data_IF_872632705820
#
_entry.id   IF_872632705820
#
_cell.length_a   1.000
_cell.length_b   1.000
_cell.length_c   1.000
_cell.angle_alpha   90.00
_cell.angle_beta   90.00
_cell.angle_gamma   90.00
#
_symmetry.space_group_name_H-M   'P 1'
#
loop_
_entity.id
_entity.type
_entity.pdbx_description
1 polymer ?
#
# COMPACT_ATOMS: atom_id res chain seq x y z
N UNK A 1 -31.14 -24.83 34.20
CA UNK A 1 -30.78 -23.77 33.64
C UNK A 1 -29.23 -23.39 33.69
N UNK A 2 -28.76 -23.47 32.34
CA UNK A 2 -27.42 -23.27 32.10
C UNK A 2 -27.06 -21.51 31.78
N UNK A 3 -26.06 -20.83 32.59
CA UNK A 3 -26.29 -19.91 32.66
C UNK A 3 -25.14 -19.50 31.47
N UNK A 4 -25.50 -18.98 30.43
CA UNK A 4 -24.68 -18.48 29.53
C UNK A 4 -23.25 -17.97 29.94
N UNK A 5 -22.46 -18.15 28.70
CA UNK A 5 -21.08 -17.27 29.40
C UNK A 5 -21.00 -15.83 29.59
N UNK A 6 -20.99 -15.48 30.33
CA UNK A 6 -20.51 -14.27 30.89
C UNK A 6 -19.33 -13.57 30.04
N UNK A 7 -20.69 -11.97 29.37
CA UNK A 7 -19.43 -11.53 27.98
C UNK A 7 -18.93 -10.26 29.15
N UNK A 8 -17.61 -10.37 28.83
CA UNK A 8 -16.64 -9.84 29.62
C UNK A 8 -15.40 -8.89 28.21
N UNK A 9 -14.81 -7.71 29.00
CA UNK A 9 -14.83 -7.28 28.08
C UNK A 9 -13.11 -7.79 27.22
N UNK A 10 -12.26 -8.97 27.82
CA UNK A 10 -11.43 -9.69 27.06
C UNK A 10 -11.67 -10.54 26.38
N UNK A 11 -13.04 -11.47 26.49
CA UNK A 11 -13.65 -12.03 25.22
C UNK A 11 -13.86 -11.42 24.01
N UNK A 12 -14.80 -9.86 24.51
CA UNK A 12 -15.03 -9.27 23.27
C UNK A 12 -13.90 -8.71 22.34
N UNK A 13 -13.00 -8.31 23.58
CA UNK A 13 -11.66 -8.05 22.69
C UNK A 13 -10.63 -9.07 21.61
N UNK A 14 -10.87 -10.54 22.70
CA UNK A 14 -10.51 -11.50 21.28
C UNK A 14 -10.99 -11.48 20.35
N UNK A 15 -12.38 -11.91 20.45
CA UNK A 15 -13.03 -11.91 19.03
C UNK A 15 -12.87 -10.98 17.83
N UNK A 16 -12.75 -9.69 18.77
CA UNK A 16 -12.62 -8.25 17.84
C UNK A 16 -11.30 -8.86 17.58
N UNK A 17 -10.19 -9.09 17.81
CA UNK A 17 -8.52 -9.51 17.04
C UNK A 17 -9.26 -10.22 15.20
N UNK A 18 -9.90 -11.80 15.89
CA UNK A 18 -10.25 -12.71 15.04
C UNK A 18 -11.29 -12.32 13.72
N UNK A 19 -11.80 -11.14 14.33
CA UNK A 19 -12.89 -10.85 13.25
C UNK A 19 -12.20 -9.73 12.39
N UNK A 20 -10.67 -8.97 13.25
CA UNK A 20 -9.54 -8.22 12.08
C UNK A 20 -8.91 -8.59 11.36
N UNK A 21 -7.95 -9.63 12.16
CA UNK A 21 -6.85 -10.50 11.22
C UNK A 21 -7.87 -11.68 10.39
N UNK A 22 -8.53 -12.05 10.62
CA UNK A 22 -9.17 -13.24 9.70
C UNK A 22 -10.62 -13.26 9.38
N UNK A 23 -11.33 -12.32 9.47
CA UNK A 23 -12.83 -11.41 8.95
C UNK A 23 -14.17 -12.47 9.62
N UNK A 24 -14.56 -12.33 8.57
CA UNK A 24 -16.12 -13.04 9.50
C UNK A 24 -15.54 -14.74 9.97
N UNK A 25 -15.35 -15.38 8.70
CA UNK A 25 -14.84 -16.43 8.87
C UNK A 25 -14.21 -17.16 10.16
N UNK A 26 -12.74 -15.99 10.18
CA UNK A 26 -12.51 -16.63 11.49
C UNK A 26 -12.86 -16.08 12.58
N UNK A 27 -13.68 -15.16 12.54
CA UNK A 27 -14.58 -14.67 13.85
C UNK A 27 -16.00 -15.80 14.69
N UNK A 28 -16.29 -16.22 13.03
CA UNK A 28 -17.62 -17.39 13.39
C UNK A 28 -16.85 -18.38 14.07
N UNK A 29 -15.83 -18.74 13.29
CA UNK A 29 -14.84 -20.03 14.02
C UNK A 29 -13.83 -19.59 15.22
N UNK A 30 -13.75 -18.90 15.81
CA UNK A 30 -13.57 -18.37 17.06
C UNK A 30 -14.83 -18.28 17.88
N UNK A 31 -15.76 -17.78 17.99
CA UNK A 31 -17.27 -18.21 18.73
C UNK A 31 -17.69 -19.21 19.08
N UNK A 32 -17.52 -20.49 17.80
CA UNK A 32 -17.99 -21.68 17.31
C UNK A 32 -17.24 -22.91 18.08
N UNK A 33 -15.98 -22.54 18.32
CA UNK A 33 -14.65 -23.18 18.89
C UNK A 33 -14.28 -22.96 20.43
N UNK A 34 -14.36 -21.19 20.35
CA UNK A 34 -13.71 -20.98 22.17
C UNK A 34 -14.93 -20.17 22.47
N UNK A 35 -16.04 -20.33 22.39
CA UNK A 35 -17.19 -19.79 22.65
C UNK A 35 -17.21 -18.28 22.71
N UNK A 36 -16.21 -17.65 22.28
CA UNK A 36 -16.38 -16.19 22.12
C UNK A 36 -17.58 -15.64 21.71
N UNK A 37 -17.90 -13.94 22.21
CA UNK A 37 -19.28 -13.31 21.87
C UNK A 37 -19.54 -13.73 20.49
N UNK A 38 -20.69 -13.51 19.58
CA UNK A 38 -20.93 -13.49 18.16
C UNK A 38 -20.37 -11.80 17.78
N UNK A 39 -20.44 -12.15 16.89
CA UNK A 39 -20.01 -10.96 16.00
C UNK A 39 -20.49 -9.93 16.18
N UNK A 40 -22.02 -9.95 16.09
CA UNK A 40 -23.36 -8.94 16.48
C UNK A 40 -22.92 -8.32 17.99
N UNK A 41 -22.47 -9.09 19.35
CA UNK A 41 -22.46 -9.04 20.26
C UNK A 41 -21.15 -8.18 20.86
N UNK A 42 -20.12 -8.83 19.97
CA UNK A 42 -18.60 -8.08 19.55
C UNK A 42 -18.36 -6.51 19.29
N UNK A 43 -19.49 -6.70 17.87
CA UNK A 43 -19.53 -5.22 17.95
C UNK A 43 -20.33 -3.99 18.22
N UNK A 44 -21.50 -5.00 19.25
CA UNK A 44 -21.90 -3.95 20.34
C UNK A 44 -20.78 -3.55 21.25
N UNK A 45 -20.17 -4.22 21.96
CA UNK A 45 -19.22 -3.98 22.96
C UNK A 45 -17.98 -3.22 22.71
N UNK A 46 -17.24 -3.31 21.33
CA UNK A 46 -16.75 -2.52 21.52
C UNK A 46 -17.08 -1.42 21.00
N UNK A 47 -16.08 -0.59 21.88
CA UNK A 47 -16.64 0.78 21.98
C UNK A 47 -16.05 1.29 21.13
N UNK A 48 -16.47 1.75 19.91
CA UNK A 48 -16.27 2.37 18.54
C UNK A 48 -16.42 4.36 19.29
N UNK A 49 -15.62 5.36 19.46
CA UNK A 49 -16.59 6.55 19.24
C UNK A 49 -16.62 6.87 17.77
N UNK A 50 -17.88 7.37 17.77
CA UNK A 50 -19.32 7.33 16.52
C UNK A 50 -17.87 8.55 15.71
N UNK A 51 -17.76 8.50 14.80
CA UNK A 51 -16.99 9.63 14.10
C UNK A 51 -18.80 10.84 13.38
N UNK A 52 -18.36 12.09 12.67
CA UNK A 52 -19.27 12.71 12.78
C UNK A 52 -19.73 12.88 11.15
N UNK A 53 -20.44 12.35 10.18
CA UNK A 53 -20.35 12.73 9.06
C UNK A 53 -20.92 13.78 8.76
N UNK A 54 -20.29 14.91 8.03
CA UNK A 54 -20.77 15.94 7.54
C UNK A 54 -21.71 16.10 6.44
N UNK A 55 -23.17 16.19 6.59
CA UNK A 55 -23.84 16.43 5.31
C UNK A 55 -23.90 17.55 4.19
N UNK A 56 -23.23 18.50 5.17
CA UNK A 56 -22.88 19.63 3.92
C UNK A 56 -21.24 19.63 3.75
N UNK A 57 -21.09 20.77 3.20
CA UNK A 57 -19.13 21.13 3.55
C UNK A 57 -18.92 20.95 4.75
N UNK A 58 -17.97 19.99 4.93
CA UNK A 58 -17.00 19.57 6.11
C UNK A 58 -16.83 21.17 7.04
N UNK A 59 -17.12 21.56 8.29
CA UNK A 59 -16.96 22.11 8.90
C UNK A 59 -15.43 22.11 9.76
N UNK A 60 -15.00 23.13 10.27
CA UNK A 60 -13.85 22.74 10.90
C UNK A 60 -14.09 22.41 12.53
N UNK A 61 -15.16 22.47 12.99
CA UNK A 61 -15.02 21.77 14.42
C UNK A 61 -16.23 20.27 14.29
N UNK A 62 -16.59 19.54 13.02
CA UNK A 62 -16.77 18.51 12.41
C UNK A 62 -15.69 17.90 12.82
N UNK A 63 -14.62 18.57 11.81
CA UNK A 63 -13.30 17.46 11.67
C UNK A 63 -12.60 17.81 12.63
N UNK A 64 -11.97 19.13 14.20
CA UNK A 64 -11.57 18.97 15.18
C UNK A 64 -12.11 18.05 16.11
N UNK A 65 -13.51 17.51 16.35
CA UNK A 65 -14.17 16.54 17.10
C UNK A 65 -13.86 15.41 16.49
N UNK A 66 -14.20 14.64 15.05
CA UNK A 66 -13.70 13.54 14.91
C UNK A 66 -12.15 13.40 14.93
N UNK A 67 -11.20 14.69 14.99
CA UNK A 67 -9.69 14.16 15.32
C UNK A 67 -9.50 14.14 16.91
N UNK A 68 -10.28 14.46 17.32
CA UNK A 68 -10.09 14.14 18.81
C UNK A 68 -10.71 12.55 19.61
N UNK A 69 -11.70 12.28 18.58
CA UNK A 69 -11.96 11.13 18.69
C UNK A 69 -10.76 9.61 17.97
N UNK A 70 -10.15 10.47 17.58
CA UNK A 70 -9.12 9.81 16.66
C UNK A 70 -7.63 9.76 17.65
N UNK A 71 -7.66 11.09 17.91
CA UNK A 71 -6.09 11.67 18.75
C UNK A 71 -6.49 11.79 20.11
N UNK A 72 -6.67 11.20 21.29
CA UNK A 72 -7.57 11.58 22.34
C UNK A 72 -5.90 12.37 22.92
N UNK A 73 -6.22 13.43 23.79
CA UNK A 73 -4.94 14.21 24.45
C UNK A 73 -4.48 13.46 25.51
N UNK A 74 -3.44 13.48 25.86
CA UNK A 74 -2.37 12.41 26.83
C UNK A 74 -2.85 12.36 28.05
N UNK A 75 -3.48 13.67 28.44
CA UNK A 75 -3.85 13.58 29.68
C UNK A 75 -4.92 12.68 30.84
N UNK A 76 -5.47 11.86 30.24
CA UNK A 76 -5.65 10.73 30.84
C UNK A 76 -5.43 9.29 30.72
N UNK A 77 -4.84 9.34 32.25
CA UNK A 77 -3.82 8.59 32.92
C UNK A 77 -4.97 7.28 33.35
N UNK A 78 -4.85 6.30 31.96
CA UNK A 78 -5.13 4.76 31.75
C UNK A 78 -4.37 4.39 31.09
N UNK A 79 -3.18 3.70 30.88
CA UNK A 79 -2.83 2.30 30.32
C UNK A 79 -2.95 2.79 28.67
N UNK A 80 -2.01 2.89 27.97
CA UNK A 80 -1.23 2.61 26.43
C UNK A 80 -2.75 3.25 25.43
N UNK A 81 -3.28 4.02 25.35
CA UNK A 81 -4.58 4.68 24.95
C UNK A 81 -4.41 3.52 23.46
N UNK A 82 -4.74 2.24 23.40
CA UNK A 82 -4.74 1.60 22.11
C UNK A 82 -6.02 2.04 21.18
N UNK A 83 -5.09 2.75 20.31
CA UNK A 83 -6.21 3.15 18.88
C UNK A 83 -7.67 2.41 18.72
N UNK A 84 -8.36 2.81 18.94
CA UNK A 84 -9.44 1.45 19.04
C UNK A 84 -9.96 1.80 17.33
N UNK A 85 -9.50 0.62 16.84
CA UNK A 85 -9.63 0.80 15.14
C UNK A 85 -10.86 -0.04 14.82
N UNK A 86 -11.92 0.90 15.04
CA UNK A 86 -12.82 0.70 14.62
C UNK A 86 -13.90 2.14 14.57
N UNK A 87 -14.71 3.07 13.77
CA UNK A 87 -15.49 4.21 13.37
C UNK A 87 -16.26 3.59 13.31
N UNK A 88 -17.68 4.20 13.71
CA UNK A 88 -18.95 3.83 13.50
C UNK A 88 -19.49 5.46 12.97
N UNK A 89 -20.04 5.60 12.35
CA UNK A 89 -20.92 6.97 12.18
C UNK A 89 -21.85 7.23 12.56
N UNK A 90 -22.02 8.43 13.35
CA UNK A 90 -22.79 8.56 14.25
C UNK A 90 -24.09 8.64 13.80
N UNK A 91 -25.04 7.60 14.38
CA UNK A 91 -26.83 8.47 13.94
C UNK A 91 -27.24 9.40 14.30
N UNK A 92 -27.15 10.56 13.12
CA UNK A 92 -27.53 11.93 13.28
C UNK A 92 -29.27 11.68 12.48
N UNK A 93 -29.69 12.58 13.03
CA UNK A 93 -31.54 13.17 12.31
C UNK A 93 -30.71 13.74 10.78
N UNK A 94 -29.70 13.56 10.53
CA UNK A 94 -29.59 14.42 8.97
C UNK A 94 -29.72 13.55 7.96
N UNK A 95 -29.65 13.38 6.60
CA UNK A 95 -30.16 13.21 5.30
C UNK A 95 -28.67 13.12 5.00
N UNK A 96 -28.07 11.96 4.89
CA UNK A 96 -26.58 11.93 4.71
C UNK A 96 -26.63 11.11 2.89
N UNK A 97 -25.42 11.34 2.11
CA UNK A 97 -25.00 10.99 0.61
C UNK A 97 -25.53 11.74 -0.19
N UNK A 98 -26.02 13.18 0.18
CA UNK A 98 -25.92 14.25 -0.94
C UNK A 98 -24.47 14.62 -0.97
N UNK A 99 -24.12 15.44 -1.98
CA UNK A 99 -22.57 15.77 -2.04
C UNK A 99 -22.58 16.87 -1.24
N UNK A 100 -21.25 17.56 -0.88
CA UNK A 100 -21.74 18.62 0.24
C UNK A 100 -21.52 19.81 -0.59
N UNK A 101 -21.40 20.52 -1.28
CA UNK A 101 -21.01 21.71 -1.98
C UNK A 101 -22.48 21.97 -2.72
N UNK A 102 -23.20 20.92 -3.50
CA UNK A 102 -24.55 21.85 -4.06
C UNK A 102 -25.71 21.10 -2.78
N UNK A 103 -25.78 20.62 -1.77
CA UNK A 103 -26.67 20.14 -0.74
C UNK A 103 -26.76 21.90 0.05
N UNK A 104 -25.97 22.83 -0.04
CA UNK A 104 -25.93 24.27 0.77
C UNK A 104 -27.47 25.02 0.83
N UNK A 105 -28.22 24.75 -0.18
CA UNK A 105 -29.39 25.14 -0.26
C UNK A 105 -30.60 24.33 0.35
N UNK A 106 -30.27 23.41 0.74
CA UNK A 106 -31.11 21.92 1.31
C UNK A 106 -30.79 22.04 3.14
N UNK A 107 -32.18 22.17 3.27
CA UNK A 107 -32.52 21.77 4.70
C UNK A 107 -32.56 19.72 4.97
N UNK A 108 -31.13 19.67 5.29
CA UNK A 108 -30.64 18.29 5.05
C UNK A 108 -30.97 17.68 6.93
N UNK A 109 -31.38 18.43 7.75
CA UNK A 109 -31.84 17.83 8.93
C UNK A 109 -33.50 17.49 8.93
N UNK A 110 -33.75 16.26 8.99
CA UNK A 110 -34.63 15.37 8.49
C UNK A 110 -35.40 16.07 9.84
N UNK A 111 -37.26 16.59 9.51
CA UNK A 111 -37.90 17.36 10.86
C UNK A 111 -39.12 16.72 9.92
N UNK A 112 -39.33 16.78 8.67
CA UNK A 112 -40.51 16.22 8.05
C UNK A 112 -40.52 15.74 6.73
N UNK A 113 -41.21 15.14 6.04
CA UNK A 113 -41.30 14.79 4.11
C UNK A 113 -41.38 15.80 3.45
N UNK A 114 -41.90 16.93 4.13
CA UNK A 114 -40.71 17.74 2.86
C UNK A 114 -39.87 18.37 2.90
N UNK A 115 -38.98 17.70 3.30
CA UNK A 115 -37.43 18.00 3.37
C UNK A 115 -36.82 16.98 1.99
N UNK A 116 -37.41 15.84 2.64
CA UNK A 116 -37.25 14.56 1.58
C UNK A 116 -37.50 14.96 0.14
N UNK A 117 -38.99 15.59 0.43
CA UNK A 117 -39.71 16.08 -1.25
C UNK A 117 -38.84 17.12 -1.98
N UNK A 118 -38.36 18.12 -1.52
CA UNK A 118 -37.72 19.30 -1.71
C UNK A 118 -36.06 18.83 -2.09
N UNK A 119 -35.50 17.79 -1.58
CA UNK A 119 -34.45 17.01 -1.91
C UNK A 119 -34.10 16.05 -3.25
N UNK A 120 -35.39 15.41 -3.45
CA UNK A 120 -36.03 14.65 -4.46
C UNK A 120 -36.05 15.48 -5.47
N UNK A 121 -36.92 16.46 -5.57
CA UNK A 121 -37.02 17.55 -6.84
C UNK A 121 -35.55 18.08 -6.92
N UNK A 122 -34.94 18.42 -5.86
CA UNK A 122 -33.56 18.89 -6.21
C UNK A 122 -32.55 17.92 -7.00
N UNK A 123 -32.92 16.64 -6.77
CA UNK A 123 -31.64 15.79 -7.79
C UNK A 123 -32.64 15.30 -8.96
N UNK A 124 -33.77 15.07 -9.11
CA UNK A 124 -34.45 15.49 -10.34
C UNK A 124 -34.48 16.63 -11.77
N UNK A 125 -34.42 17.93 -10.82
CA UNK A 125 -33.97 19.13 -11.19
C UNK A 125 -32.30 19.14 -11.48
N UNK A 126 -31.25 17.86 -11.18
CA UNK A 126 -30.12 18.18 -10.85
C UNK A 126 -29.65 19.45 -10.32
N UNK A 127 -30.42 20.46 -9.32
CA UNK A 127 -30.30 21.41 -8.79
C UNK A 127 -29.06 20.71 -7.50
N UNK A 128 -29.04 19.35 -6.98
CA UNK A 128 -28.31 18.57 -5.74
C UNK A 128 -28.05 17.12 -6.66
N UNK A 129 -26.46 16.70 -6.22
CA UNK A 129 -26.32 15.75 -6.67
C UNK A 129 -26.06 14.56 -5.55
N UNK A 130 -26.31 13.27 -5.81
CA UNK A 130 -25.19 12.23 -4.92
C UNK A 130 -24.22 12.29 -4.81
N UNK A 131 -23.67 12.30 -3.61
CA UNK A 131 -22.33 11.94 -3.94
C UNK A 131 -21.90 10.29 -4.25
N UNK A 132 -20.76 10.52 -5.08
CA UNK A 132 -20.35 9.12 -5.84
C UNK A 132 -19.16 8.45 -5.12
N UNK A 133 -18.31 8.90 -3.94
CA UNK A 133 -17.44 8.45 -2.93
C UNK A 133 -17.93 8.96 -1.77
N UNK A 134 -17.39 8.23 -0.79
CA UNK A 134 -17.24 8.65 0.44
C UNK A 134 -15.55 8.48 0.91
N UNK A 135 -15.49 9.10 1.51
CA UNK A 135 -13.75 9.27 2.21
C UNK A 135 -13.50 8.37 3.61
N UNK A 136 -13.53 7.07 2.94
CA UNK A 136 -13.06 6.35 4.51
C UNK A 136 -12.60 4.97 4.07
N UNK A 137 -10.86 4.67 4.03
CA UNK A 137 -10.40 3.67 4.02
C UNK A 137 -10.19 2.95 5.32
N UNK A 138 -10.54 2.05 5.17
CA UNK A 138 -9.72 0.90 6.52
C UNK A 138 -8.29 1.15 6.71
N UNK A 139 -8.06 1.56 7.63
CA UNK A 139 -6.30 1.83 8.08
C UNK A 139 -6.33 3.02 7.96
N UNK A 140 -7.11 4.65 7.56
CA UNK A 140 -6.79 5.82 7.90
C UNK A 140 -7.41 5.92 9.10
N UNK A 141 -6.96 7.29 9.57
CA UNK A 141 -7.62 8.01 10.42
C UNK A 141 -8.91 8.97 10.22
N UNK A 142 -9.56 8.32 9.65
CA UNK A 142 -10.69 9.29 8.75
C UNK A 142 -11.24 10.56 9.64
N UNK A 143 -10.37 11.61 9.70
CA UNK A 143 -11.83 12.85 10.57
C UNK A 143 -12.45 13.83 9.43
N UNK A 144 -12.49 13.57 7.78
CA UNK A 144 -13.13 14.47 7.47
C UNK A 144 -14.14 13.10 6.50
N UNK A 145 -15.84 13.12 6.98
CA UNK A 145 -16.59 12.39 6.72
C UNK A 145 -17.82 13.05 5.42
N UNK A 146 -17.87 12.80 4.35
CA UNK A 146 -18.45 13.84 3.49
C UNK A 146 -18.49 13.29 2.06
N UNK A 147 -19.73 13.44 1.59
CA UNK A 147 -20.22 13.33 -0.17
C UNK A 147 -19.18 14.03 -1.06
N UNK A 148 -18.74 13.21 -2.37
CA UNK A 148 -18.50 13.85 -3.41
C UNK A 148 -19.25 13.90 -4.42
N UNK A 149 -19.39 14.56 -5.53
CA UNK A 149 -19.93 14.56 -6.90
C UNK A 149 -18.66 14.56 -7.84
N UNK A 150 -17.61 14.82 -7.71
CA UNK A 150 -16.57 15.25 -8.70
C UNK A 150 -16.73 15.92 -9.11
N UNK A 151 -17.75 16.81 -8.83
CA UNK A 151 -17.99 18.79 -10.21
C UNK A 151 -18.04 19.58 -9.19
N UNK A 152 -17.28 19.43 -8.02
CA UNK A 152 -17.21 20.51 -7.29
C UNK A 152 -16.00 21.55 -7.82
N UNK A 153 -16.04 22.98 -7.49
CA UNK A 153 -15.10 24.13 -7.52
C UNK A 153 -13.93 23.80 -6.93
N UNK A 154 -12.70 24.53 -7.29
CA UNK A 154 -11.51 24.91 -6.94
C UNK A 154 -11.59 25.79 -5.79
N UNK A 155 -12.92 26.32 -5.69
CA UNK A 155 -13.07 27.48 -4.50
C UNK A 155 -13.81 26.59 -3.30
N UNK A 156 -14.65 25.58 -3.42
CA UNK A 156 -14.80 24.91 -2.39
C UNK A 156 -14.14 23.33 -2.41
N UNK A 157 -13.31 22.80 -3.12
CA UNK A 157 -12.34 22.16 -2.90
C UNK A 157 -10.97 22.41 -1.84
N UNK A 158 -10.68 23.94 -2.09
CA UNK A 158 -9.82 24.84 -1.66
C UNK A 158 -9.99 25.20 0.34
N UNK A 159 -11.36 25.19 0.01
CA UNK A 159 -12.19 25.65 1.83
C UNK A 159 -12.15 24.62 2.02
N UNK A 160 -12.20 23.01 1.69
CA UNK A 160 -12.10 22.04 2.32
C UNK A 160 -10.51 22.15 2.92
N UNK A 161 -9.75 21.86 2.10
CA UNK A 161 -8.10 21.74 2.73
C UNK A 161 -8.21 22.91 3.65
N UNK A 162 -8.27 23.52 3.62
CA UNK A 162 -8.27 24.94 4.33
C UNK A 162 -8.65 24.86 5.71
N UNK A 163 -10.14 24.33 5.89
CA UNK A 163 -10.44 23.46 6.92
C UNK A 163 -9.93 22.50 7.89
N UNK A 164 -9.28 21.35 7.17
CA UNK A 164 -8.54 20.19 6.94
C UNK A 164 -7.35 20.28 8.07
N UNK A 165 -6.62 21.21 6.92
CA UNK A 165 -4.96 21.62 7.80
C UNK A 165 -5.49 22.69 8.77
N UNK A 166 -6.22 23.16 8.80
CA UNK A 166 -6.57 24.42 10.00
C UNK A 166 -7.12 23.17 11.36
N UNK A 167 -7.66 22.26 11.52
CA UNK A 167 -8.42 21.11 12.57
C UNK A 167 -7.17 20.02 12.36
N UNK A 168 -6.00 19.81 11.66
CA UNK A 168 -5.33 19.32 11.78
C UNK A 168 -4.13 19.77 12.54
N UNK A 169 -3.82 21.35 12.21
CA UNK A 169 -2.78 22.14 12.91
C UNK A 169 -3.31 22.26 14.32
N UNK A 170 -4.59 22.85 14.60
CA UNK A 170 -4.79 23.10 16.21
C UNK A 170 -4.93 21.06 17.08
N UNK A 171 -4.51 20.29 16.23
CA UNK A 171 -4.44 18.86 16.92
C UNK A 171 -3.09 18.32 16.92
N UNK A 172 -2.00 18.95 16.54
CA UNK A 172 -0.74 18.61 15.94
C UNK A 172 -0.10 17.90 16.84
N UNK A 173 -0.08 19.01 18.76
CA UNK A 173 0.18 18.21 19.64
C UNK A 173 0.06 17.06 20.20
N UNK A 174 -1.07 16.51 19.82
CA UNK A 174 -2.50 14.84 19.97
C UNK A 174 -2.07 14.19 19.22
N UNK A 175 -1.90 14.72 17.78
CA UNK A 175 -1.63 14.19 16.38
C UNK A 175 -0.08 13.35 16.49
N UNK A 176 0.86 13.84 17.86
CA UNK A 176 2.33 13.50 17.76
C UNK A 176 2.97 13.52 16.52
N UNK A 177 4.33 14.40 16.87
CA UNK A 177 5.20 13.96 15.68
C UNK A 177 5.94 12.97 16.42
N UNK A 178 5.83 11.86 15.67
CA UNK A 178 6.63 10.37 16.19
C UNK A 178 8.23 10.59 16.06
N UNK A 179 8.78 10.21 17.16
CA UNK A 179 10.00 9.98 16.72
C UNK A 179 10.74 9.92 15.41
N UNK A 180 10.00 9.23 14.80
CA UNK A 180 9.60 8.54 13.09
C UNK A 180 10.02 9.40 12.32
N UNK A 181 8.61 10.64 12.39
CA UNK A 181 9.00 11.79 11.22
C UNK A 181 10.27 12.81 11.87
N UNK A 182 10.92 13.12 12.85
CA UNK A 182 11.91 13.38 13.19
C UNK A 182 12.91 12.86 12.46
N UNK A 183 13.30 11.50 12.22
CA UNK A 183 14.50 11.10 11.23
C UNK A 183 13.74 10.91 9.80
N UNK A 184 12.70 10.78 10.19
CA UNK A 184 12.13 10.61 7.97
C UNK A 184 12.38 12.27 7.47
N UNK A 185 12.24 13.54 8.43
CA UNK A 185 12.61 14.82 8.01
C UNK A 185 11.08 15.24 7.02
N UNK A 186 11.40 16.65 6.59
CA UNK A 186 9.90 16.65 6.00
C UNK A 186 10.49 17.09 4.30
N UNK A 187 10.19 15.53 4.06
CA UNK A 187 9.85 15.61 2.75
C UNK A 187 8.74 15.53 1.90
N UNK A 188 8.67 16.87 1.38
CA UNK A 188 7.55 17.31 0.38
C UNK A 188 7.06 15.99 -0.67
N UNK A 189 5.54 15.66 -0.30
CA UNK A 189 4.84 14.36 -1.31
C UNK A 189 5.37 13.03 -0.71
N UNK A 190 5.90 12.79 -0.12
CA UNK A 190 6.04 11.95 1.16
C UNK A 190 5.05 11.48 1.37
N UNK A 191 4.33 9.93 1.49
CA UNK A 191 3.42 9.59 2.40
C UNK A 191 3.74 9.14 3.59
N UNK A 192 3.32 9.97 5.09
CA UNK A 192 4.05 9.72 6.22
C UNK A 192 2.62 8.30 6.78
N UNK A 193 1.52 8.08 6.28
CA UNK A 193 0.43 7.65 6.93
C UNK A 193 1.13 6.31 6.77
N UNK A 194 0.98 5.46 8.30
CA UNK A 194 1.03 4.13 8.62
C UNK A 194 -0.39 3.92 9.14
N UNK A 195 -0.02 2.13 9.81
CA UNK A 195 -0.57 1.65 10.63
C UNK A 195 -0.75 2.16 11.72
N UNK A 196 -1.13 1.25 12.89
CA UNK A 196 -1.30 1.47 14.18
C UNK A 196 0.30 0.81 14.51
N UNK A 197 1.19 1.50 15.20
CA UNK A 197 2.57 1.11 15.93
C UNK A 197 3.43 1.29 14.46
N UNK A 198 3.04 2.28 14.12
CA UNK A 198 4.28 2.89 12.76
C UNK A 198 4.03 1.48 11.81
N UNK A 199 3.36 0.45 11.69
CA UNK A 199 3.69 -0.73 10.82
C UNK A 199 3.70 -0.63 9.00
N UNK A 200 4.05 -0.63 8.75
CA UNK A 200 4.12 0.37 6.88
C UNK A 200 3.87 -0.89 6.01
N UNK A 201 3.24 -1.19 5.39
CA UNK A 201 2.86 -2.81 4.33
C UNK A 201 4.43 -2.36 3.42
N UNK A 202 5.02 -4.02 3.36
CA UNK A 202 6.13 -3.78 2.67
C UNK A 202 5.57 -4.50 0.97
N UNK A 203 6.07 -4.86 0.30
CA UNK A 203 5.97 -5.87 -1.25
C UNK A 203 7.37 -5.36 -1.88
N UNK A 204 7.94 -6.86 -1.84
CA UNK A 204 9.20 -7.69 -2.28
C UNK A 204 9.47 -7.10 -3.43
N UNK A 205 10.74 -6.68 -3.47
CA UNK A 205 11.28 -5.81 -4.40
C UNK A 205 11.29 -6.32 -6.21
N UNK A 206 11.59 -7.68 -5.85
CA UNK A 206 11.53 -8.36 -6.92
C UNK A 206 10.23 -9.14 -7.83
N UNK A 207 9.32 -9.22 -6.10
CA UNK A 207 8.01 -9.36 -7.57
C UNK A 207 7.17 -7.98 -7.83
N UNK A 208 7.73 -6.68 -7.45
CA UNK A 208 7.84 -5.52 -8.62
C UNK A 208 8.41 -5.27 -9.37
N UNK A 209 9.69 -5.87 -9.80
CA UNK A 209 10.18 -5.74 -10.57
C UNK A 209 9.72 -6.85 -12.16
N UNK A 210 9.37 -8.10 -11.08
CA UNK A 210 8.64 -8.81 -12.29
C UNK A 210 7.56 -8.15 -13.22
N UNK A 211 6.43 -7.11 -11.92
CA UNK A 211 5.54 -6.58 -12.54
C UNK A 211 6.01 -5.21 -13.66
N UNK A 212 6.79 -5.29 -13.36
CA UNK A 212 7.58 -4.06 -14.69
C UNK A 212 8.00 -5.11 -15.73
N UNK A 213 8.58 -6.03 -15.67
CA UNK A 213 8.88 -6.88 -16.85
C UNK A 213 7.81 -7.34 -17.55
N UNK A 214 6.90 -7.77 -16.67
CA UNK A 214 5.87 -8.10 -17.33
C UNK A 214 4.72 -7.10 -18.24
N UNK A 215 5.00 -5.78 -17.61
CA UNK A 215 4.48 -4.54 -18.27
C UNK A 215 4.80 -4.38 -19.45
N UNK A 216 5.96 -4.36 -20.00
CA UNK A 216 6.82 -4.94 -21.06
C UNK A 216 6.12 -6.14 -21.97
N UNK A 217 6.30 -6.83 -21.47
CA UNK A 217 5.99 -7.96 -22.22
C UNK A 217 3.93 -8.31 -22.58
N UNK A 218 3.32 -7.49 -22.55
CA UNK A 218 1.94 -7.17 -22.10
C UNK A 218 1.15 -6.58 -23.81
N UNK A 219 0.56 -7.58 -24.73
CA UNK A 219 -0.18 -7.15 -25.65
C UNK A 219 -0.45 -5.48 -25.45
N UNK A 220 -1.24 -4.95 -24.40
CA UNK A 220 -1.42 -3.92 -24.47
C UNK A 220 -0.70 -2.91 -24.75
N UNK A 221 0.24 -2.95 -24.73
CA UNK A 221 1.45 -2.05 -25.22
C UNK A 221 1.44 -1.14 -24.21
N UNK A 222 2.84 -0.40 -23.34
CA UNK A 222 3.34 0.48 -22.73
C UNK A 222 2.94 1.89 -23.18
N UNK A 223 2.19 3.65 -23.30
CA UNK A 223 2.52 4.87 -23.89
C UNK A 223 2.45 5.29 -22.67
N UNK A 224 3.81 6.27 -22.99
CA UNK A 224 4.44 7.40 -22.43
C UNK A 224 5.16 8.47 -23.47
N UNK A 225 4.03 9.24 -23.06
CA UNK A 225 4.27 10.52 -23.68
C UNK A 225 3.74 10.03 -25.25
N UNK A 226 2.64 10.01 -25.34
CA UNK A 226 2.04 9.43 -26.89
C UNK A 226 3.06 8.66 -27.48
N UNK A 227 3.83 8.28 -27.01
CA UNK A 227 4.62 7.09 -27.81
C UNK A 227 4.36 5.52 -27.07
N UNK A 228 3.98 4.44 -28.25
CA UNK A 228 3.53 3.51 -27.93
C UNK A 228 4.57 2.35 -28.20
N UNK A 229 5.06 1.93 -26.83
CA UNK A 229 6.54 0.78 -26.63
C UNK A 229 5.58 -0.28 -26.91
N UNK A 230 6.02 -1.10 -27.86
CA UNK A 230 5.57 -2.81 -27.88
C UNK A 230 6.86 -3.50 -27.92
N UNK A 231 6.74 -5.02 -27.76
CA UNK A 231 7.48 -5.74 -27.88
C UNK A 231 8.45 -6.06 -28.76
N UNK A 232 7.99 -5.40 -30.00
CA UNK A 232 8.64 -5.30 -31.11
C UNK A 232 9.70 -4.16 -31.44
N UNK A 233 9.10 -2.81 -30.65
CA UNK A 233 9.76 -1.63 -30.72
C UNK A 233 11.08 -1.71 -29.62
N UNK A 234 10.80 -2.62 -28.85
CA UNK A 234 11.97 -2.86 -27.89
C UNK A 234 12.40 -3.92 -28.35
N UNK A 235 11.77 -4.92 -29.04
CA UNK A 235 13.20 -6.00 -29.90
C UNK A 235 14.27 -5.20 -30.81
N UNK A 236 13.25 -4.01 -31.84
CA UNK A 236 14.30 -3.18 -32.74
C UNK A 236 15.24 -2.08 -32.05
N UNK A 237 14.96 -1.87 -30.81
CA UNK A 237 15.96 -1.38 -30.14
C UNK A 237 17.16 -1.27 -29.74
N UNK A 238 16.90 -3.11 -29.05
CA UNK A 238 17.87 -3.77 -28.44
C UNK A 238 18.63 -4.14 -29.38
N UNK A 239 18.33 -5.05 -30.69
CA UNK A 239 19.45 -5.32 -31.64
C UNK A 239 20.42 -4.54 -32.67
N UNK A 240 19.43 -3.34 -32.77
CA UNK A 240 20.03 -1.94 -33.53
C UNK A 240 21.17 -1.70 -32.46
N UNK A 241 20.94 -1.23 -31.35
CA UNK A 241 21.96 -1.26 -30.49
C UNK A 241 22.88 -2.16 -30.13
N UNK A 242 22.73 -3.31 -30.90
CA UNK A 242 24.06 -4.24 -30.40
C UNK A 242 24.24 -4.97 -28.78
N UNK A 243 23.21 -4.74 -27.96
CA UNK A 243 23.08 -5.16 -26.80
C UNK A 243 23.00 -6.13 -26.49
N UNK A 244 22.04 -7.45 -27.06
CA UNK A 244 22.10 -8.83 -27.46
C UNK A 244 22.03 -9.24 -28.77
N UNK A 245 22.18 -10.35 -28.84
CA UNK A 245 21.72 -11.18 -30.58
C UNK A 245 20.24 -10.67 -30.75
N UNK A 246 19.82 -11.79 -31.91
CA UNK A 246 18.53 -12.13 -32.13
C UNK A 246 17.74 -12.85 -31.62
N UNK A 247 18.71 -14.31 -31.26
CA UNK A 247 18.26 -15.51 -30.26
C UNK A 247 18.21 -15.04 -28.87
N UNK A 248 19.25 -14.31 -28.40
CA UNK A 248 18.66 -13.92 -26.63
C UNK A 248 18.01 -12.60 -26.99
N UNK A 249 18.05 -11.90 -27.51
CA UNK A 249 16.34 -10.88 -28.03
C UNK A 249 15.27 -11.80 -28.14
N UNK A 250 15.14 -12.80 -28.68
CA UNK A 250 13.66 -13.11 -28.75
C UNK A 250 13.60 -14.04 -27.51
N UNK A 251 14.54 -14.45 -26.71
CA UNK A 251 14.35 -15.28 -25.57
C UNK A 251 13.90 -14.37 -24.63
N UNK A 252 14.48 -13.22 -24.53
CA UNK A 252 14.19 -12.35 -23.10
C UNK A 252 12.87 -11.77 -23.13
N UNK A 253 12.25 -11.60 -24.99
CA UNK A 253 10.70 -10.90 -25.07
C UNK A 253 10.01 -12.40 -24.69
N UNK A 254 9.63 -13.63 -24.63
CA UNK A 254 9.37 -14.63 -24.79
C UNK A 254 8.36 -14.58 -23.70
N UNK A 255 6.74 -14.88 -23.47
CA UNK A 255 6.45 -14.72 -22.93
C UNK A 255 6.03 -16.22 -21.79
N UNK A 256 6.97 -17.36 -22.15
CA UNK A 256 6.93 -18.38 -21.94
C UNK A 256 6.76 -18.65 -19.85
N UNK A 257 7.40 -17.87 -19.66
CA UNK A 257 8.22 -17.73 -18.10
C UNK A 257 8.13 -16.93 -17.60
N UNK A 258 6.98 -16.36 -16.76
CA UNK A 258 6.78 -14.94 -16.04
C UNK A 258 6.92 -14.91 -14.80
N UNK A 259 7.55 -16.06 -14.56
CA UNK A 259 8.55 -16.12 -13.06
C UNK A 259 10.26 -16.17 -13.09
N UNK A 260 10.77 -16.42 -14.31
CA UNK A 260 11.78 -15.98 -14.82
C UNK A 260 12.80 -14.99 -14.10
N UNK A 261 13.38 -14.95 -13.03
CA UNK A 261 13.99 -14.01 -11.78
C UNK A 261 15.07 -13.63 -13.08
N UNK A 262 15.54 -14.53 -13.65
CA UNK A 262 17.17 -13.90 -14.56
C UNK A 262 16.82 -13.12 -15.56
N UNK A 263 15.52 -13.92 -16.44
CA UNK A 263 15.25 -13.00 -17.77
C UNK A 263 14.63 -11.62 -17.37
N UNK A 264 13.72 -11.41 -15.95
CA UNK A 264 13.50 -10.06 -15.56
C UNK A 264 14.91 -9.62 -15.50
N UNK A 265 16.02 -9.65 -14.80
CA UNK A 265 17.10 -8.90 -14.59
C UNK A 265 17.67 -8.52 -15.79
N UNK A 266 18.25 -9.65 -16.99
CA UNK A 266 18.34 -9.31 -18.13
C UNK A 266 17.81 -8.54 -18.88
N UNK A 267 16.48 -8.50 -19.50
CA UNK A 267 15.95 -7.41 -19.51
C UNK A 267 15.70 -6.17 -19.46
N UNK A 268 15.81 -5.89 -17.63
CA UNK A 268 15.87 -4.59 -17.47
C UNK A 268 17.06 -3.73 -17.33
N UNK A 269 17.94 -5.22 -17.42
CA UNK A 269 19.09 -4.37 -17.39
C UNK A 269 19.63 -3.91 -18.88
N UNK A 270 19.02 -4.92 -19.91
CA UNK A 270 19.05 -4.09 -21.50
C UNK A 270 18.69 -3.01 -21.36
N UNK A 271 17.54 -2.56 -21.08
CA UNK A 271 16.93 -1.83 -21.21
C UNK A 271 17.86 0.05 -20.42
N UNK A 272 17.88 -0.45 -19.58
CA UNK A 272 18.84 0.53 -18.43
C UNK A 272 20.27 0.75 -19.76
N UNK A 273 20.66 -0.17 -20.21
CA UNK A 273 22.49 0.01 -20.82
C UNK A 273 21.83 0.65 -22.30
N UNK A 274 20.59 1.01 -22.85
CA UNK A 274 20.37 1.80 -24.10
C UNK A 274 21.14 2.84 -24.65
N UNK A 275 22.02 2.75 -25.37
CA UNK A 275 23.05 4.15 -25.46
C UNK A 275 21.55 5.25 -26.70
N UNK A 276 21.89 6.72 -26.61
CA UNK A 276 21.19 7.63 -27.56
C UNK A 276 21.59 6.96 -28.58
N UNK A 277 20.42 7.39 -29.37
CA UNK A 277 20.37 7.58 -30.91
C UNK A 277 21.34 8.29 -31.84
N UNK A 278 21.62 8.13 -32.77
CA UNK A 278 22.76 8.59 -34.06
C UNK A 278 21.39 9.73 -34.35
N UNK A 279 22.35 11.17 -34.58
CA UNK A 279 21.46 12.32 -35.34
C UNK A 279 20.56 11.98 -36.56
N UNK A 280 21.54 10.73 -37.45
CA UNK A 280 20.72 10.35 -38.99
C UNK A 280 19.42 9.07 -38.19
N UNK A 281 19.42 8.61 -37.28
CA UNK A 281 18.20 7.57 -36.94
C UNK A 281 16.50 8.53 -37.13
N UNK A 282 16.33 7.87 -37.83
CA UNK A 282 14.34 8.56 -37.78
C UNK A 282 13.98 9.09 -36.58
N UNK A 283 13.02 10.25 -37.06
CA UNK A 283 12.90 10.79 -36.18
C UNK A 283 12.07 10.21 -34.66
N UNK A 284 10.83 9.39 -35.32
CA UNK A 284 10.12 8.55 -34.49
C UNK A 284 10.65 7.74 -34.01
N UNK A 285 12.16 6.98 -34.05
CA UNK A 285 13.04 5.98 -33.72
C UNK A 285 13.84 6.79 -32.32
N UNK A 286 14.03 8.08 -32.62
CA UNK A 286 14.70 8.48 -31.86
C UNK A 286 13.90 9.02 -30.71
N UNK A 287 12.45 9.31 -31.11
CA UNK A 287 11.07 9.85 -29.96
C UNK A 287 11.26 8.38 -29.30
N UNK A 288 11.03 7.05 -29.66
CA UNK A 288 10.52 6.29 -29.00
C UNK A 288 12.48 5.55 -28.22
N UNK A 289 13.62 5.80 -28.68
CA UNK A 289 14.47 6.04 -27.57
C UNK A 289 14.56 6.28 -26.58
N UNK A 290 14.53 7.81 -26.46
CA UNK A 290 14.31 8.83 -26.01
C UNK A 290 13.65 8.47 -24.50
N UNK A 291 12.36 8.25 -24.76
CA UNK A 291 11.39 7.41 -24.17
C UNK A 291 11.82 6.18 -23.15
N UNK A 292 12.42 4.99 -23.83
CA UNK A 292 13.33 4.01 -23.72
C UNK A 292 14.11 3.98 -22.52
N UNK A 293 14.58 5.07 -22.60
CA UNK A 293 16.24 5.31 -22.09
C UNK A 293 15.29 5.77 -20.90
N UNK A 294 14.53 6.71 -21.01
CA UNK A 294 13.69 7.26 -19.22
C UNK A 294 13.22 6.04 -18.64
N UNK A 295 12.83 5.65 -19.42
CA UNK A 295 12.28 3.54 -18.85
C UNK A 295 13.41 3.22 -18.15
N UNK A 296 14.48 2.94 -19.03
CA UNK A 296 16.24 2.21 -18.56
C UNK A 296 16.64 3.15 -17.50
N UNK A 297 16.40 4.31 -17.32
CA UNK A 297 17.12 4.99 -15.93
C UNK A 297 16.21 4.71 -14.57
N UNK A 298 14.79 4.24 -14.92
CA UNK A 298 13.85 4.10 -13.81
C UNK A 298 14.73 2.83 -13.07
N UNK A 299 14.70 2.61 -14.31
CA UNK A 299 15.17 0.37 -14.48
C UNK A 299 16.65 0.49 -13.60
N UNK A 300 17.47 1.40 -14.01
CA UNK A 300 19.01 1.31 -13.12
C UNK A 300 18.89 1.86 -12.01
N UNK A 301 17.88 3.12 -11.70
CA UNK A 301 17.70 3.29 -10.27
C UNK A 301 17.32 1.83 -9.75
N UNK A 302 16.34 1.69 -9.62
CA UNK A 302 15.81 0.41 -8.86
C UNK A 302 17.12 -0.87 -9.10
N UNK A 303 17.77 -1.03 -10.32
CA UNK A 303 18.52 -2.34 -9.86
C UNK A 303 19.72 -1.85 -9.17
N UNK A 304 19.95 -0.84 -9.49
CA UNK A 304 21.36 -0.68 -8.65
C UNK A 304 21.18 -0.72 -6.81
N UNK A 305 19.86 -0.11 -6.55
CA UNK A 305 19.38 0.04 -5.70
C UNK A 305 19.63 -0.98 -4.43
N UNK A 306 18.78 -2.62 -4.88
CA UNK A 306 19.20 -3.18 -4.63
C UNK A 306 20.44 -4.86 -4.64
N UNK A 307 20.68 -4.46 -6.45
CA UNK A 307 21.68 -5.17 -6.21
C UNK A 307 23.30 -4.76 -6.67
N UNK A 308 23.89 -3.95 -6.36
CA UNK A 308 24.82 -3.25 -6.24
C UNK A 308 24.82 -3.39 -5.03
N UNK A 309 25.78 -4.22 -4.15
CA UNK A 309 26.72 -4.01 -3.46
C UNK A 309 27.93 -3.21 -2.92
N UNK A 310 28.54 -2.39 -3.81
CA UNK A 310 28.89 -1.37 -3.44
C UNK A 310 28.65 0.18 -3.04
N UNK A 311 27.50 -0.26 -2.89
CA UNK A 311 26.64 1.01 -2.35
C UNK A 311 26.42 0.90 -1.23
N UNK A 312 26.71 2.28 -0.46
CA UNK A 312 26.02 2.65 0.70
C UNK A 312 24.74 2.68 0.95
N UNK A 313 24.32 2.83 2.19
CA UNK A 313 22.87 3.03 2.46
C UNK A 313 22.39 3.99 1.57
N UNK A 314 23.07 4.79 1.97
CA UNK A 314 22.69 6.48 1.74
C UNK A 314 22.58 6.86 0.33
N UNK A 315 23.60 5.90 -0.46
CA UNK A 315 23.56 5.90 -1.85
C UNK A 315 22.11 5.01 -2.38
N UNK A 316 21.88 3.63 -1.91
CA UNK A 316 20.78 3.23 -2.26
C UNK A 316 19.92 3.77 -1.94
N UNK A 317 18.89 4.79 -0.82
CA UNK A 317 18.33 5.05 -0.46
C UNK A 317 18.12 6.19 -1.74
N UNK A 318 19.41 7.41 -1.91
CA UNK A 318 19.30 8.41 -3.14
C UNK A 318 18.60 7.40 -4.57
N UNK A 319 19.33 6.63 -4.78
CA UNK A 319 18.37 5.63 -6.03
C UNK A 319 17.21 5.35 -6.23
N UNK A 320 16.47 5.02 -4.71
CA UNK A 320 15.08 4.87 -4.80
C UNK A 320 14.44 6.30 -4.32
N UNK A 321 14.72 7.21 -3.89
CA UNK A 321 14.72 8.60 -4.19
C UNK A 321 14.05 8.77 -5.49
N UNK A 322 15.22 8.68 -6.27
CA UNK A 322 15.52 9.41 -7.96
C UNK A 322 14.02 8.13 -8.84
N UNK A 323 14.27 6.85 -8.30
CA UNK A 323 13.23 6.09 -8.94
C UNK A 323 11.62 6.88 -8.82
N UNK A 324 11.47 7.22 -7.35
CA UNK A 324 10.37 7.94 -7.07
C UNK A 324 9.49 8.98 -7.76
N UNK A 325 10.77 9.64 -7.87
CA UNK A 325 10.71 10.87 -8.85
C UNK A 325 10.21 10.75 -10.34
N UNK A 326 10.64 9.71 -10.77
CA UNK A 326 10.70 9.35 -12.13
C UNK A 326 8.93 8.19 -12.00
N UNK A 327 8.73 7.75 -11.19
CA UNK A 327 7.41 7.13 -11.33
C UNK A 327 6.38 8.30 -11.15
N UNK A 328 6.40 8.74 -10.18
CA UNK A 328 5.26 9.92 -9.64
C UNK A 328 5.37 10.85 -11.39
N UNK A 329 6.26 10.97 -12.10
CA UNK A 329 5.82 11.92 -13.52
C UNK A 329 5.35 10.96 -14.39
N UNK A 330 5.52 9.71 -14.40
CA UNK A 330 5.07 8.77 -15.19
C UNK A 330 4.39 7.47 -14.68
N UNK A 331 4.25 7.19 -14.16
CA UNK A 331 3.15 6.03 -14.02
C UNK A 331 1.92 6.22 -12.67
N UNK A 332 2.00 7.73 -12.39
CA UNK A 332 0.56 8.17 -11.60
C UNK A 332 -0.80 8.42 -12.52
N UNK A 333 -0.55 8.26 -13.79
CA UNK A 333 -1.60 8.61 -14.73
C UNK A 333 -2.28 7.15 -15.50
N UNK A 334 -1.14 6.08 -15.26
CA UNK A 334 -1.75 4.89 -16.14
C UNK A 334 -1.94 4.15 -15.30
N UNK A 335 -1.11 3.91 -14.18
CA UNK A 335 -1.59 2.24 -13.80
C UNK A 335 -1.34 2.05 -12.03
N UNK A 336 -2.64 2.79 -11.44
CA UNK A 336 -3.07 3.07 -10.47
C UNK A 336 -2.44 1.98 -9.02
N UNK A 337 -2.72 0.87 -9.82
CA UNK A 337 -1.90 -0.20 -8.46
C UNK A 337 0.01 -0.38 -8.46
N UNK A 338 0.43 -0.38 -9.82
CA UNK A 338 2.11 -0.53 -10.18
C UNK A 338 2.76 0.70 -9.14
N UNK A 339 1.97 1.77 -9.69
CA UNK A 339 2.38 3.25 -9.17
C UNK A 339 2.11 3.03 -7.45
N UNK A 340 0.90 2.37 -6.84
CA UNK A 340 0.99 2.34 -5.09
C UNK A 340 2.15 1.43 -4.89
N UNK A 341 1.99 0.04 -5.71
CA UNK A 341 2.90 -0.96 -4.82
C UNK A 341 4.58 -0.34 -4.80
N UNK A 342 5.25 0.36 -6.03
CA UNK A 342 6.04 0.68 -6.05
C UNK A 342 6.48 1.41 -4.78
N UNK A 343 6.00 2.90 -4.78
CA UNK A 343 5.72 3.74 -3.93
C UNK A 343 5.66 3.09 -2.24
N UNK A 344 4.72 2.27 -1.98
CA UNK A 344 4.64 1.22 -0.94
C UNK A 344 5.99 1.11 -0.50
N UNK A 345 6.90 0.06 -1.39
CA UNK A 345 8.02 -0.84 -1.42
C UNK A 345 9.03 0.72 -1.04
N UNK A 346 9.10 1.97 -1.82
CA UNK A 346 10.34 2.73 -1.42
C UNK A 346 9.86 3.47 -0.24
N UNK A 347 8.42 3.37 0.38
CA UNK A 347 8.31 4.25 1.38
C UNK A 347 8.39 3.07 2.61
N UNK A 348 8.22 1.88 2.43
CA UNK A 348 8.79 0.93 3.84
C UNK A 348 9.86 1.09 3.55
N UNK A 349 11.04 0.80 3.06
CA UNK A 349 12.68 1.38 2.95
C UNK A 349 12.95 2.58 3.96
N UNK A 350 12.48 3.69 3.80
CA UNK A 350 11.83 4.69 4.44
C UNK A 350 12.32 4.56 5.87
N UNK A 351 10.89 4.15 5.76
CA UNK A 351 10.21 3.85 7.15
C UNK A 351 11.60 3.15 8.22
N UNK A 352 11.60 1.54 7.36
CA UNK A 352 12.52 0.40 8.16
C UNK A 352 13.91 1.13 8.82
N UNK A 353 13.99 1.72 7.90
CA UNK A 353 15.83 2.61 7.87
C UNK A 353 15.60 4.09 8.77
N UNK A 354 14.61 4.63 9.56
CA UNK A 354 14.51 5.70 10.06
C UNK A 354 14.26 4.53 11.22
N UNK A 355 13.03 3.31 11.72
CA UNK A 355 13.08 2.72 12.48
C UNK A 355 14.43 2.05 13.29
N UNK A 356 15.21 1.58 12.48
CA UNK A 356 16.56 1.22 13.03
C UNK A 356 17.66 1.81 13.12
N UNK A 357 17.19 3.59 13.09
CA UNK A 357 18.38 4.55 13.53
C UNK A 357 18.00 4.61 15.01
N UNK A 358 15.93 4.52 15.15
CA UNK A 358 15.59 4.73 16.65
C UNK A 358 15.83 3.89 17.90
N UNK A 359 15.58 2.80 16.98
CA UNK A 359 16.12 1.38 18.19
C UNK A 359 17.59 0.74 17.89
N UNK A 360 18.78 1.13 17.04
CA UNK A 360 20.03 0.93 17.19
C UNK A 360 20.34 2.14 16.64
N UNK A 361 21.03 3.04 16.84
CA UNK A 361 21.74 4.03 15.72
C UNK A 361 23.06 3.87 14.82
N UNK A 362 24.02 2.62 16.04
CA UNK A 362 24.90 2.12 15.46
C UNK A 362 24.63 0.84 14.36
N UNK A 363 23.35 0.37 14.24
CA UNK A 363 23.04 -0.41 14.09
C UNK A 363 23.39 -0.60 12.53
N UNK A 364 23.73 -1.92 11.72
CA UNK A 364 24.11 -1.66 10.55
C UNK A 364 22.67 -2.57 9.82
N UNK A 365 22.63 -1.83 8.21
CA UNK A 365 20.52 -1.81 7.74
C UNK A 365 21.39 -2.35 6.04
N UNK A 366 20.42 -3.75 6.28
CA UNK A 366 20.84 -4.12 4.62
C UNK A 366 19.21 -4.10 4.20
N UNK A 367 19.08 -3.05 2.70
CA UNK A 367 18.21 -3.49 2.29
C UNK A 367 17.37 -4.90 1.71
N UNK A 368 18.23 -5.56 1.43
CA UNK A 368 18.07 -6.98 0.73
C UNK A 368 17.58 -7.70 1.81
N UNK A 369 17.58 -7.31 3.26
CA UNK A 369 16.54 -8.36 3.88
C UNK A 369 15.16 -8.36 4.20
N UNK A 370 14.81 -7.06 3.45
CA UNK A 370 13.61 -6.52 3.41
C UNK A 370 12.40 -7.43 2.32
N UNK A 371 11.59 -8.60 2.17
CA UNK A 371 10.57 -8.86 1.51
C UNK A 371 10.49 -10.24 2.09
N UNK A 372 10.01 -10.73 1.08
CA UNK A 372 9.36 -12.21 1.32
C UNK A 372 10.52 -13.78 1.21
N UNK A 373 11.51 -13.25 0.74
CA UNK A 373 13.02 -14.45 0.28
C UNK A 373 12.96 -15.79 1.17
N UNK A 374 13.17 -15.07 3.19
CA UNK A 374 13.60 -15.32 4.20
C UNK A 374 12.25 -17.04 3.59
N UNK A 375 10.86 -16.46 3.63
CA UNK A 375 9.53 -17.42 3.86
C UNK A 375 9.20 -18.29 2.81
N UNK A 376 9.78 -17.84 1.06
CA UNK A 376 9.75 -18.29 -0.44
C UNK A 376 10.75 -19.84 -0.01
N UNK A 377 11.91 -19.21 0.40
CA UNK A 377 13.48 -20.27 0.75
C UNK A 377 12.55 -21.88 2.01
N UNK A 378 12.04 -21.30 2.61
CA UNK A 378 11.31 -21.88 3.55
C UNK A 378 10.07 -22.68 3.53
N UNK A 379 8.90 -22.00 1.91
CA UNK A 379 8.40 -23.04 1.16
C UNK A 379 9.27 -23.81 0.89
N UNK A 380 9.99 -23.78 -0.53
CA UNK A 380 11.06 -24.37 -1.08
C UNK A 380 11.70 -25.54 -0.43
N UNK A 381 12.31 -25.40 0.74
CA UNK A 381 12.08 -26.97 2.11
C UNK A 381 11.47 -27.50 2.30
N UNK A 382 10.19 -27.14 2.59
CA UNK A 382 8.62 -27.72 3.03
C UNK A 382 8.92 -28.48 1.69
N UNK A 383 8.25 -27.87 0.33
CA UNK A 383 8.01 -28.84 -0.66
C UNK A 383 9.49 -30.29 -0.67
N UNK A 384 10.68 -29.57 -0.85
CA UNK A 384 12.01 -30.78 -1.51
C UNK A 384 12.01 -31.65 -0.18
N UNK A 385 11.62 -31.50 1.01
CA UNK A 385 12.16 -32.47 2.14
C UNK A 385 12.10 -33.60 2.04
N UNK A 386 11.17 -33.97 1.04
CA UNK A 386 10.82 -35.66 1.17
C UNK A 386 11.28 -35.70 -0.39
N UNK A 387 11.59 -35.25 -0.87
CA UNK A 387 12.09 -35.43 -2.29
C UNK A 387 10.84 -36.03 -3.44
N UNK A 388 10.12 -36.24 -3.32
CA UNK A 388 9.43 -37.01 -3.78
C UNK A 388 7.55 -36.81 -3.93
N UNK A 389 7.22 -35.94 -2.93
CA UNK A 389 6.44 -35.75 -2.91
C UNK A 389 6.46 -33.75 -2.28
N UNK A 390 6.40 -33.37 -3.77
CA UNK A 390 6.10 -31.13 -3.69
C UNK A 390 4.81 -30.94 -3.67
N UNK A 391 3.73 -31.30 -3.41
CA UNK A 391 2.45 -30.71 -3.52
C UNK A 391 1.86 -31.56 -2.13
N UNK A 392 2.19 -30.49 -0.99
CA UNK A 392 1.98 -30.68 0.64
C UNK A 392 0.26 -30.33 1.02
N UNK A 393 -0.26 -31.68 1.44
CA UNK A 393 -1.60 -31.37 1.73
C UNK A 393 -1.37 -30.30 3.38
N UNK A 394 -2.49 -30.14 4.32
CA UNK A 394 -2.36 -28.89 5.00
C UNK A 394 -1.82 -29.75 6.47
N UNK A 395 -2.05 -30.72 6.29
CA UNK A 395 -1.78 -31.74 7.44
C UNK A 395 -0.05 -32.00 7.34
N UNK A 396 0.33 -32.34 6.35
CA UNK A 396 2.16 -32.38 5.70
C UNK A 396 2.69 -31.21 5.79
N UNK A 397 1.88 -30.41 5.23
CA UNK A 397 2.12 -28.96 5.47
C UNK A 397 2.72 -28.09 6.74
N UNK A 398 1.54 -28.28 8.03
CA UNK A 398 1.39 -28.38 9.44
C UNK A 398 3.07 -29.40 10.17
N UNK A 399 2.76 -30.85 9.73
CA UNK A 399 4.00 -31.44 9.82
C UNK A 399 5.66 -30.97 9.37
N UNK A 400 5.67 -30.89 8.33
CA UNK A 400 6.89 -30.26 7.98
C UNK A 400 7.14 -28.92 8.30
N UNK A 401 6.50 -27.88 8.30
CA UNK A 401 6.93 -26.90 8.44
C UNK A 401 7.53 -26.04 9.95
N UNK A 402 7.63 -27.49 11.01
CA UNK A 402 8.23 -27.41 12.44
C UNK A 402 9.77 -27.46 11.42
N UNK A 403 10.08 -28.99 11.22
CA UNK A 403 10.97 -29.97 10.82
C UNK A 403 11.87 -28.24 9.74
N UNK A 404 11.05 -27.98 9.01
CA UNK A 404 11.86 -26.84 7.95
C UNK A 404 12.77 -25.86 8.59
N UNK A 405 12.18 -25.13 9.70
CA UNK A 405 11.87 -24.31 10.58
C UNK A 405 13.27 -24.86 10.93
N UNK A 406 13.25 -25.75 12.18
CA UNK A 406 14.47 -26.42 12.35
C UNK A 406 15.59 -26.40 11.94
N UNK A 407 15.58 -27.46 10.43
CA UNK A 407 16.74 -27.37 9.75
C UNK A 407 17.24 -25.89 9.10
N UNK A 408 16.57 -24.87 8.83
CA UNK A 408 16.46 -23.63 8.90
C UNK A 408 17.84 -22.51 9.76
N UNK A 409 17.17 -22.83 11.20
CA UNK A 409 17.91 -22.22 12.17
C UNK A 409 19.28 -22.97 12.04
N UNK A 410 19.44 -24.41 12.45
CA UNK A 410 20.57 -25.01 12.37
C UNK A 410 22.01 -24.57 11.21
N UNK A 411 20.79 -24.88 9.60
CA UNK A 411 21.59 -23.81 8.66
C UNK A 411 22.55 -22.18 8.71
N UNK A 412 21.62 -21.74 9.85
CA UNK A 412 21.79 -20.17 10.04
C UNK A 412 22.92 -20.07 10.92
N UNK A 413 22.90 -21.08 12.17
CA UNK A 413 24.54 -21.33 13.15
C UNK A 413 25.26 -22.08 12.50
N UNK A 414 25.09 -23.09 11.63
CA UNK A 414 26.30 -23.35 10.82
C UNK A 414 26.18 -23.69 9.14
N UNK A 415 26.21 -22.04 8.65
CA UNK A 415 26.64 -22.06 7.41
C UNK A 415 27.56 -22.67 6.44
N UNK A 416 28.91 -23.41 7.33
CA UNK A 416 29.75 -24.02 6.62
C UNK A 416 28.68 -25.49 6.21
N UNK A 417 27.64 -26.03 6.97
CA UNK A 417 27.05 -26.93 6.59
C UNK A 417 26.11 -27.13 5.35
N UNK A 418 26.13 -26.04 4.47
CA UNK A 418 25.04 -25.92 3.70
C UNK A 418 25.79 -26.36 2.24
N UNK A 419 27.25 -26.33 2.54
CA UNK A 419 27.59 -27.03 1.10
C UNK A 419 27.74 -28.13 0.20
N UNK A 420 26.46 -27.87 -0.25
CA UNK A 420 25.89 -28.64 -1.41
C UNK A 420 24.20 -28.87 -1.76
N UNK A 421 24.05 -28.47 -1.21
CA UNK A 421 22.72 -27.71 -1.50
C UNK A 421 22.88 -26.42 -2.01
N UNK A 422 22.60 -26.61 -3.51
CA UNK A 422 22.40 -25.17 -4.35
C UNK A 422 22.37 -23.96 -3.53
N UNK A 423 23.30 -23.02 -3.10
CA UNK A 423 22.76 -21.34 -2.90
C UNK A 423 21.95 -20.91 -3.16
N UNK A 424 20.54 -20.60 -3.09
CA UNK A 424 19.51 -19.78 -4.02
C UNK A 424 20.53 -18.55 -4.46
#
# INVERSE_FOLDING_TARGET
>A
MFSGPSITKSRTSSESFYLKLGGVAAAELAHHSFGLPSIETTCRHIATEPLIASPKMPTHPEMAENLSHTFPSSTSSSSIAHCKGGFQIMHTNNILGICCDHGQGYRLKFKSMAQVNALRDGLADNKVHLAKESLAKYGAHPFVISGTCKHEDISDQKTLLDNACKAASDKSEDIGVSELHEKLGDMVLFNYLCGDEEITGDIDYKHILNRLHNTLLWLKCMTLDGVVLTPQVIKAHLLKAGIKDKYATNFLLSPADKQDVKLMYDLLTSIAMLPPCTPDDPVGEQQSRSILRLVGQLYAHLLDAYTNVDLSLHQQLTHLSAAAHLISSWLSMQKKRLYFNLMTMIKNMYFCVAKTQIDDPEGEFWIILLGSDPLETLFGTIHTINGIDSNVNQLQFANRSGSAVACSNILAEHPEWAKGISKP
#
